data_IF_569430795015
#
_entry.id   IF_569430795015
#
_cell.length_a   1.000
_cell.length_b   1.000
_cell.length_c   1.000
_cell.angle_alpha   90.00
_cell.angle_beta   90.00
_cell.angle_gamma   90.00
#
_symmetry.space_group_name_H-M   'P 1'
#
loop_
_entity.id
_entity.type
_entity.pdbx_description
1 polymer ?
#
# COMPACT_ATOMS: atom_id res chain seq x y z
N UNK A 1 36.81 -6.10 -51.27
CA UNK A 1 37.33 -6.71 -50.41
C UNK A 1 37.63 -5.24 -49.29
N UNK A 2 36.46 -4.67 -49.02
CA UNK A 2 36.30 -4.40 -48.03
C UNK A 2 35.98 -4.52 -46.81
N UNK A 3 36.79 -4.03 -45.88
CA UNK A 3 36.38 -4.79 -44.13
C UNK A 3 35.78 -3.97 -43.42
N UNK A 4 34.57 -4.27 -42.91
CA UNK A 4 33.49 -3.63 -41.97
C UNK A 4 34.13 -3.90 -40.38
N UNK A 5 34.71 -2.44 -40.36
CA UNK A 5 34.89 -1.90 -38.88
C UNK A 5 33.92 -2.04 -38.04
N UNK A 6 33.73 -3.44 -37.11
CA UNK A 6 32.52 -3.20 -35.77
C UNK A 6 32.88 -1.91 -35.06
N UNK A 7 32.01 -0.92 -35.23
CA UNK A 7 32.16 -0.23 -34.16
C UNK A 7 31.99 -0.56 -32.23
N UNK A 8 33.33 -0.93 -31.74
CA UNK A 8 32.38 -1.34 -30.39
C UNK A 8 31.71 0.05 -29.64
N UNK A 9 30.75 -0.59 -28.48
CA UNK A 9 30.01 0.44 -28.50
C UNK A 9 31.00 1.34 -27.12
N UNK A 10 30.95 2.49 -27.49
CA UNK A 10 31.57 3.31 -26.28
C UNK A 10 31.16 3.47 -25.06
N UNK A 11 32.15 2.77 -24.07
CA UNK A 11 31.19 2.70 -22.32
C UNK A 11 31.14 4.48 -22.35
N UNK A 12 29.86 4.37 -21.60
CA UNK A 12 29.40 5.87 -21.11
C UNK A 12 30.56 6.08 -19.56
N UNK A 13 31.62 6.64 -19.55
CA UNK A 13 31.90 7.73 -19.00
C UNK A 13 31.52 8.25 -17.49
N UNK A 14 31.35 7.00 -16.80
CA UNK A 14 30.44 7.91 -14.86
C UNK A 14 31.35 9.09 -14.98
N UNK A 15 30.41 10.27 -15.46
CA UNK A 15 30.76 11.64 -13.81
C UNK A 15 30.66 11.64 -12.91
N UNK A 16 32.11 12.06 -12.16
CA UNK A 16 32.50 12.04 -11.07
C UNK A 16 31.27 12.52 -10.11
N UNK A 17 30.77 11.96 -9.34
CA UNK A 17 29.31 11.91 -8.23
C UNK A 17 29.30 13.25 -7.58
N UNK A 18 28.97 14.37 -7.51
CA UNK A 18 28.87 15.50 -6.58
C UNK A 18 28.68 14.84 -5.38
N UNK A 19 29.45 15.40 -4.16
CA UNK A 19 29.19 15.15 -3.11
C UNK A 19 28.24 15.53 -2.64
N UNK A 20 26.97 15.04 -2.41
CA UNK A 20 25.72 14.84 -2.11
C UNK A 20 25.92 15.72 -0.41
N UNK A 21 24.88 16.65 -0.64
CA UNK A 21 24.38 16.99 0.81
C UNK A 21 23.77 15.60 1.38
N UNK A 22 24.59 15.46 2.96
CA UNK A 22 24.29 14.41 3.80
C UNK A 22 22.37 14.05 3.50
N UNK A 23 21.77 12.69 3.33
CA UNK A 23 20.63 13.05 2.90
C UNK A 23 20.13 13.02 4.59
N UNK A 24 20.35 12.73 5.20
CA UNK A 24 20.09 13.01 6.67
C UNK A 24 19.09 14.09 7.01
N UNK A 25 19.77 15.32 6.09
CA UNK A 25 19.12 16.80 6.72
C UNK A 25 17.73 16.00 6.39
N UNK A 26 17.41 16.16 4.84
CA UNK A 26 16.46 15.71 3.71
C UNK A 26 15.22 14.70 5.03
N UNK A 27 15.60 14.06 5.11
CA UNK A 27 15.11 12.78 6.17
C UNK A 27 14.45 13.76 7.27
N UNK A 28 15.16 14.17 8.27
CA UNK A 28 14.99 14.87 9.30
C UNK A 28 13.79 15.80 8.91
N UNK A 29 13.80 16.57 7.72
CA UNK A 29 12.87 17.75 7.46
C UNK A 29 11.66 17.37 7.11
N UNK A 30 11.39 15.70 6.57
CA UNK A 30 10.61 15.23 5.70
C UNK A 30 9.67 14.71 7.29
N UNK A 31 10.76 13.96 8.06
CA UNK A 31 9.88 13.55 9.64
C UNK A 31 9.55 14.57 9.95
N UNK A 32 10.13 15.57 10.59
CA UNK A 32 9.66 17.10 11.29
C UNK A 32 8.28 17.59 10.68
N UNK A 33 8.08 17.66 9.37
CA UNK A 33 6.87 17.99 8.78
C UNK A 33 5.63 17.30 9.05
N UNK A 34 6.11 15.95 9.01
CA UNK A 34 4.80 15.14 8.62
C UNK A 34 4.30 14.76 10.03
N UNK A 35 4.73 14.72 11.37
CA UNK A 35 4.94 15.33 12.67
C UNK A 35 4.34 16.29 13.08
N UNK A 36 4.45 17.34 12.67
CA UNK A 36 3.93 18.51 12.46
C UNK A 36 2.37 18.09 12.31
N UNK A 37 2.35 18.25 10.92
CA UNK A 37 0.80 17.76 9.93
C UNK A 37 -0.05 16.84 10.53
N UNK A 38 0.45 15.99 11.59
CA UNK A 38 -0.12 15.09 12.69
C UNK A 38 -0.47 15.23 13.69
N UNK A 39 0.41 16.36 14.49
CA UNK A 39 -0.02 16.71 15.57
C UNK A 39 -1.78 16.68 16.02
N UNK A 40 -2.50 17.50 15.78
CA UNK A 40 -3.84 16.97 15.84
C UNK A 40 -4.35 16.05 15.94
N UNK A 41 -3.80 15.22 15.64
CA UNK A 41 -4.58 13.65 15.48
C UNK A 41 -4.20 13.35 17.10
N UNK A 42 -3.40 13.62 17.78
CA UNK A 42 -3.42 13.11 19.62
C UNK A 42 -4.66 14.02 19.99
N UNK A 43 -5.30 14.88 19.75
CA UNK A 43 -6.09 15.05 20.59
C UNK A 43 -7.83 14.16 19.95
N UNK A 44 -7.62 13.41 18.68
CA UNK A 44 -8.54 12.60 18.34
C UNK A 44 -9.14 11.79 19.57
N UNK A 45 -10.43 11.63 19.89
CA UNK A 45 -10.79 10.29 20.23
C UNK A 45 -11.24 8.94 19.73
N UNK A 46 -11.69 7.93 20.25
CA UNK A 46 -12.40 6.94 19.63
C UNK A 46 -13.29 7.26 19.15
N UNK A 47 -13.37 7.03 17.22
CA UNK A 47 -14.95 7.15 17.03
C UNK A 47 -16.05 6.10 16.94
N UNK A 48 -17.25 6.38 17.07
CA UNK A 48 -18.60 5.59 17.80
C UNK A 48 -18.60 5.19 16.01
N UNK A 49 -17.56 4.42 15.59
CA UNK A 49 -18.04 3.58 14.31
C UNK A 49 -17.33 2.20 14.46
N UNK A 50 -16.14 2.13 13.91
CA UNK A 50 -15.06 0.44 13.66
C UNK A 50 -14.59 0.82 15.13
N UNK A 51 -14.08 1.41 16.20
CA UNK A 51 -13.07 1.91 17.19
C UNK A 51 -14.17 1.32 18.21
N UNK A 52 -15.24 1.15 18.45
CA UNK A 52 -15.74 0.39 19.81
C UNK A 52 -15.78 -0.83 19.21
N UNK A 53 -15.94 -1.48 17.85
CA UNK A 53 -15.69 -2.98 17.86
C UNK A 53 -14.55 -3.90 17.73
N UNK A 54 -13.64 -3.26 17.37
CA UNK A 54 -12.40 -3.30 17.20
C UNK A 54 -11.31 -3.28 18.41
N UNK A 55 -11.49 -1.56 19.47
CA UNK A 55 -10.72 -1.56 20.16
C UNK A 55 -11.15 -1.50 21.76
N UNK A 56 -12.63 -1.10 21.92
CA UNK A 56 -12.91 -0.89 23.28
C UNK A 56 -13.82 -1.91 23.91
N UNK A 57 -14.73 -2.72 22.81
CA UNK A 57 -15.63 -3.85 23.37
C UNK A 57 -14.96 -4.92 23.08
N UNK A 58 -13.49 -5.09 22.25
CA UNK A 58 -12.79 -6.14 21.88
C UNK A 58 -12.26 -6.79 23.16
N UNK A 59 -12.88 -8.09 23.20
CA UNK A 59 -12.54 -8.74 24.69
C UNK A 59 -11.24 -9.68 24.53
N UNK A 60 -10.68 -9.79 23.25
CA UNK A 60 -9.93 -10.49 23.12
C UNK A 60 -8.36 -9.57 23.18
N UNK A 61 -8.34 -8.56 22.87
CA UNK A 61 -7.90 -7.59 23.05
C UNK A 61 -7.21 -7.05 24.66
N UNK A 62 -8.30 -6.94 25.44
CA UNK A 62 -8.29 -5.90 26.64
C UNK A 62 -7.05 -6.79 27.82
N UNK A 63 -6.76 -7.93 27.45
CA UNK A 63 -5.68 -8.90 28.31
C UNK A 63 -4.71 -9.47 27.44
N UNK A 64 -3.20 -9.37 27.57
CA UNK A 64 -2.11 -9.91 26.97
C UNK A 64 -2.31 -11.39 27.58
N UNK A 65 -3.20 -12.75 27.28
CA UNK A 65 -2.28 -13.96 28.02
C UNK A 65 -2.23 -14.79 26.50
N UNK A 66 -1.39 -15.62 26.37
CA UNK A 66 -1.72 -17.03 25.48
C UNK A 66 -2.93 -17.15 24.50
N UNK A 67 -3.88 -17.15 25.34
CA UNK A 67 -5.07 -17.57 24.57
C UNK A 67 -5.48 -16.51 23.63
N UNK A 68 -5.71 -15.44 24.35
CA UNK A 68 -5.84 -14.40 23.59
C UNK A 68 -5.46 -14.42 21.90
N UNK A 69 -4.11 -14.00 22.28
CA UNK A 69 -2.95 -14.33 20.91
C UNK A 69 -3.80 -15.26 20.15
N UNK A 70 -3.73 -16.61 20.53
CA UNK A 70 -4.11 -18.01 19.51
C UNK A 70 -5.37 -17.36 18.99
N UNK A 71 -6.37 -17.32 19.85
CA UNK A 71 -7.60 -16.75 19.43
C UNK A 71 -7.39 -15.49 18.00
N UNK A 72 -6.75 -14.63 18.42
CA UNK A 72 -6.75 -13.28 17.38
C UNK A 72 -6.21 -14.25 16.06
N UNK A 73 -5.29 -15.40 16.13
CA UNK A 73 -4.97 -16.10 14.81
C UNK A 73 -5.66 -16.91 13.98
N UNK A 74 -6.73 -17.37 15.12
CA UNK A 74 -7.12 -18.61 14.59
C UNK A 74 -8.97 -18.41 13.78
N UNK A 75 -9.47 -16.93 14.60
CA UNK A 75 -10.66 -16.78 14.67
C UNK A 75 -10.80 -15.37 13.74
N UNK A 76 -12.23 -15.20 12.88
CA UNK A 76 -12.28 -13.81 12.58
C UNK A 76 -12.91 -12.95 12.98
N UNK A 77 -12.74 -11.49 13.45
CA UNK A 77 -13.37 -11.08 14.46
C UNK A 77 -14.20 -9.62 13.43
N UNK A 78 -15.24 -9.42 13.72
CA UNK A 78 -16.30 -8.56 13.65
C UNK A 78 -16.10 -8.46 11.46
N UNK A 79 -16.48 -9.64 11.30
CA UNK A 79 -15.77 -9.94 9.09
C UNK A 79 -14.41 -9.52 9.22
N UNK A 80 -13.74 -9.37 9.74
CA UNK A 80 -12.56 -9.25 9.35
C UNK A 80 -10.86 -10.22 9.71
N UNK A 81 -10.34 -10.55 9.24
CA UNK A 81 -9.08 -11.23 9.99
C UNK A 81 -7.66 -10.29 9.65
N UNK A 82 -7.58 -10.04 10.88
CA UNK A 82 -6.45 -8.67 11.02
C UNK A 82 -5.36 -8.97 12.24
N UNK A 83 -4.75 -10.49 12.22
CA UNK A 83 -4.47 -10.56 13.51
C UNK A 83 -3.56 -9.68 14.24
N UNK A 84 -2.33 -9.15 12.84
CA UNK A 84 -1.58 -8.20 13.61
C UNK A 84 -1.62 -7.18 14.14
N UNK A 85 -2.69 -6.49 13.42
CA UNK A 85 -3.70 -5.41 13.86
C UNK A 85 -4.11 -5.23 15.47
N UNK A 86 -5.05 -6.29 15.66
CA UNK A 86 -5.35 -6.41 16.69
C UNK A 86 -4.50 -6.99 17.86
N UNK A 87 -3.37 -7.87 17.82
CA UNK A 87 -2.17 -7.83 18.61
C UNK A 87 -1.22 -6.73 19.11
N UNK A 88 -1.37 -5.43 17.63
CA UNK A 88 -0.96 -4.12 17.98
C UNK A 88 -1.90 -3.37 18.73
N UNK A 89 -2.86 -3.19 18.82
CA UNK A 89 -3.36 -3.06 19.64
C UNK A 89 -3.47 -3.48 21.39
N UNK A 90 -3.79 -4.57 21.38
CA UNK A 90 -3.59 -5.47 22.54
C UNK A 90 -2.06 -5.04 23.20
N UNK A 91 -0.79 -4.69 22.64
CA UNK A 91 0.04 -4.19 23.08
C UNK A 91 0.10 -2.53 23.55
N UNK A 92 -0.75 -1.93 22.90
CA UNK A 92 -0.90 -0.35 23.48
C UNK A 92 -1.76 0.08 24.61
N UNK A 93 -2.77 -1.14 24.98
CA UNK A 93 -3.78 -1.13 25.78
C UNK A 93 -3.16 -1.84 26.55
N UNK A 94 -1.76 -2.57 26.92
CA UNK A 94 -1.41 -3.23 28.19
C UNK A 94 0.24 -1.57 28.02
N UNK A 95 0.04 -0.67 27.46
CA UNK A 95 1.40 0.46 27.74
C UNK A 95 0.48 1.66 28.20
N UNK A 96 -0.67 1.93 28.03
CA UNK A 96 -1.79 2.83 28.02
C UNK A 96 -3.02 2.64 28.43
N UNK A 97 -3.42 1.37 28.47
CA UNK A 97 -5.43 1.26 28.38
C UNK A 97 -6.06 1.63 27.50
N UNK A 98 -6.64 2.03 27.46
CA UNK A 98 -7.74 2.81 26.38
C UNK A 98 -7.54 4.37 26.05
N UNK A 99 -6.47 4.88 26.24
CA UNK A 99 -6.43 6.01 26.04
C UNK A 99 -6.47 6.40 24.79
N UNK A 100 -7.25 7.34 23.51
CA UNK A 100 -6.36 7.06 22.39
C UNK A 100 -5.65 7.73 22.11
N UNK A 101 -4.80 8.57 22.50
CA UNK A 101 -3.54 9.15 22.57
C UNK A 101 -2.21 8.55 22.52
N UNK A 102 -2.59 7.23 22.78
CA UNK A 102 -1.37 5.87 23.15
C UNK A 102 -1.94 5.12 21.06
N UNK A 103 -2.31 4.87 20.98
CA UNK A 103 -3.17 4.47 19.45
C UNK A 103 -2.50 5.10 18.60
N UNK A 104 -3.08 6.51 18.76
CA UNK A 104 -2.63 7.76 17.57
C UNK A 104 -1.36 8.02 17.55
N UNK A 105 -0.03 7.99 18.68
CA UNK A 105 1.07 7.88 18.73
C UNK A 105 1.49 6.37 17.94
N UNK A 106 0.85 5.48 17.85
CA UNK A 106 1.91 4.40 17.42
C UNK A 106 1.26 4.45 15.88
N UNK A 107 0.06 5.12 15.76
CA UNK A 107 -0.49 5.15 13.57
C UNK A 107 0.49 5.98 13.64
N UNK A 108 1.13 7.21 14.05
CA UNK A 108 1.73 8.25 13.55
C UNK A 108 3.25 7.68 13.51
N UNK A 109 3.29 6.83 14.49
CA UNK A 109 5.24 6.52 14.34
C UNK A 109 5.08 5.24 13.19
N UNK A 110 4.12 4.48 12.69
CA UNK A 110 4.31 3.55 11.71
C UNK A 110 3.77 4.19 9.99
N UNK A 111 3.23 5.53 10.08
CA UNK A 111 3.31 6.45 9.41
C UNK A 111 4.60 6.74 8.46
N UNK A 112 5.56 7.41 9.78
CA UNK A 112 6.67 8.30 9.75
C UNK A 112 7.37 6.51 9.20
N UNK A 113 7.45 5.84 9.95
CA UNK A 113 8.42 4.67 9.47
C UNK A 113 8.42 4.53 8.00
N UNK A 114 6.99 4.19 8.25
CA UNK A 114 6.87 4.24 6.31
C UNK A 114 7.33 4.78 5.39
N UNK A 115 7.15 6.21 5.45
CA UNK A 115 7.78 7.54 4.80
C UNK A 115 9.33 7.00 4.65
N UNK A 116 9.73 7.20 5.78
CA UNK A 116 11.03 6.69 5.99
C UNK A 116 11.67 5.40 4.67
N UNK A 117 10.61 4.55 4.65
CA UNK A 117 11.34 3.37 3.87
C UNK A 117 10.76 3.86 2.43
N UNK A 118 9.65 4.10 2.39
CA UNK A 118 9.10 4.92 0.84
C UNK A 118 10.58 6.07 0.66
N UNK A 119 10.84 6.89 1.02
CA UNK A 119 12.65 7.23 0.64
C UNK A 119 13.52 6.46 0.51
N UNK A 120 13.88 5.37 1.14
CA UNK A 120 14.96 4.10 0.75
C UNK A 120 14.18 3.37 -0.31
N UNK A 121 13.23 3.01 -0.22
CA UNK A 121 12.90 2.23 -1.79
C UNK A 121 13.31 3.38 -2.60
N UNK A 122 12.67 4.20 -2.98
CA UNK A 122 12.80 5.14 -3.73
C UNK A 122 14.72 5.35 -4.52
N UNK A 123 15.23 5.63 -3.19
CA UNK A 123 16.93 5.95 -3.68
C UNK A 123 17.15 4.80 -3.84
N UNK A 124 16.01 3.46 -3.76
CA UNK A 124 16.92 1.77 -4.17
C UNK A 124 16.93 1.98 -5.53
N UNK A 125 15.89 2.59 -6.17
CA UNK A 125 14.97 2.36 -7.71
C UNK A 125 15.81 3.60 -8.48
N UNK A 126 16.01 4.58 -8.16
CA UNK A 126 16.04 5.73 -8.41
C UNK A 126 17.30 6.75 -8.06
N UNK A 127 18.65 6.77 -8.89
CA UNK A 127 19.97 7.17 -8.17
C UNK A 127 19.53 8.85 -8.20
N UNK A 128 18.34 9.25 -7.71
CA UNK A 128 17.97 10.62 -7.75
C UNK A 128 17.41 11.16 -6.44
N UNK A 129 17.96 11.62 -5.22
CA UNK A 129 17.47 12.27 -4.31
C UNK A 129 15.94 13.23 -4.13
N UNK A 130 15.96 13.88 -5.16
CA UNK A 130 15.18 14.73 -5.24
C UNK A 130 13.48 14.11 -5.61
N UNK A 131 13.85 12.66 -6.56
CA UNK A 131 12.11 11.97 -6.54
C UNK A 131 12.08 11.57 -5.54
N UNK A 132 13.43 10.72 -4.41
CA UNK A 132 12.69 9.95 -2.72
C UNK A 132 12.41 11.48 -2.33
N UNK A 133 12.42 12.66 -2.07
CA UNK A 133 12.33 13.42 -1.57
C UNK A 133 10.82 13.82 -1.72
N UNK A 134 10.28 13.80 -3.24
CA UNK A 134 9.00 14.63 -3.27
C UNK A 134 8.34 13.03 -3.14
N UNK A 135 8.71 12.23 -3.34
CA UNK A 135 7.24 11.01 -3.38
C UNK A 135 7.21 11.01 -1.96
N UNK A 136 8.43 11.05 -1.17
CA UNK A 136 8.41 10.55 0.74
C UNK A 136 7.36 11.97 1.12
N UNK A 137 7.63 12.98 0.95
CA UNK A 137 7.06 14.36 1.42
C UNK A 137 5.45 14.16 0.89
N UNK A 138 4.73 13.57 -0.74
CA UNK A 138 3.73 13.39 -1.19
C UNK A 138 3.06 12.41 -0.13
N UNK A 139 3.50 11.11 0.15
CA UNK A 139 3.37 10.39 1.00
C UNK A 139 2.86 10.86 2.23
N UNK A 140 4.26 10.90 2.92
CA UNK A 140 3.83 11.94 4.45
C UNK A 140 2.78 12.84 4.69
N UNK A 141 2.24 13.73 3.92
CA UNK A 141 1.69 14.91 3.78
C UNK A 141 0.36 14.99 3.30
N UNK A 142 0.04 14.02 2.12
CA UNK A 142 -1.38 13.76 1.41
C UNK A 142 -2.38 13.68 2.19
N UNK A 143 -3.43 14.70 2.14
CA UNK A 143 -4.66 14.52 3.13
C UNK A 143 -5.64 13.12 2.85
N UNK A 144 -5.21 12.21 1.59
CA UNK A 144 -6.00 11.60 1.50
C UNK A 144 -5.10 10.25 2.47
N UNK A 145 -4.28 10.32 3.12
CA UNK A 145 -3.53 9.45 4.24
C UNK A 145 -4.18 9.93 5.19
N UNK A 146 -4.93 11.02 5.76
CA UNK A 146 -5.43 11.62 6.85
C UNK A 146 -6.49 10.57 8.11
N UNK A 147 -7.30 9.59 7.10
CA UNK A 147 -7.91 8.90 7.38
C UNK A 147 -7.45 7.51 7.86
N UNK A 148 -6.35 7.22 7.40
CA UNK A 148 -5.39 5.98 7.64
C UNK A 148 -4.32 5.70 8.65
N UNK A 149 -4.05 7.52 8.90
CA UNK A 149 -3.34 7.92 10.14
C UNK A 149 -3.95 8.44 11.87
N UNK A 150 -5.28 8.90 11.30
CA UNK A 150 -5.85 9.77 12.51
C UNK A 150 -6.79 9.09 13.16
N UNK A 151 -7.50 7.79 12.39
CA UNK A 151 -8.61 7.19 12.77
C UNK A 151 -7.85 6.03 13.36
N UNK A 152 -8.35 5.61 14.38
CA UNK A 152 -7.54 4.31 16.00
C UNK A 152 -7.52 2.85 14.42
N UNK A 153 -8.83 2.68 14.30
CA UNK A 153 -9.01 1.64 13.80
C UNK A 153 -8.34 0.98 12.24
N UNK A 154 -8.07 2.07 11.17
CA UNK A 154 -7.07 2.39 10.31
C UNK A 154 -5.98 1.84 10.44
N UNK A 155 -5.35 1.53 11.87
CA UNK A 155 -3.95 1.01 12.25
C UNK A 155 -3.60 0.02 11.03
N UNK A 156 -4.77 -0.86 10.81
CA UNK A 156 -4.35 -1.73 9.86
C UNK A 156 -3.61 -1.08 8.10
N UNK A 157 -4.32 -0.36 8.27
CA UNK A 157 -3.45 0.55 6.84
C UNK A 157 -2.17 1.00 7.19
N UNK A 158 -1.53 1.82 8.21
CA UNK A 158 -0.56 1.86 8.75
C UNK A 158 0.83 0.78 8.67
N UNK A 159 -0.24 -0.05 9.17
CA UNK A 159 0.77 -1.42 9.67
C UNK A 159 1.14 -2.41 8.41
N UNK A 160 0.09 -2.61 7.35
CA UNK A 160 0.48 -3.43 5.89
C UNK A 160 1.34 -2.91 5.21
N UNK A 161 1.26 -1.47 5.46
CA UNK A 161 2.23 -0.33 4.63
C UNK A 161 2.94 -0.51 4.83
N UNK A 162 3.70 -0.03 5.97
CA UNK A 162 5.10 -0.56 6.82
C UNK A 162 5.90 -1.53 6.53
N UNK A 163 5.21 -3.08 6.86
CA UNK A 163 5.52 -4.18 6.29
C UNK A 163 5.29 -4.66 4.58
N UNK A 164 4.56 -3.64 3.99
CA UNK A 164 4.81 -4.14 2.34
C UNK A 164 5.93 -3.05 2.00
N UNK A 165 6.02 -1.98 2.34
CA UNK A 165 7.21 -1.77 2.13
C UNK A 165 8.65 -1.87 2.26
N UNK A 166 8.93 -2.32 3.37
CA UNK A 166 9.71 -2.98 4.13
C UNK A 166 9.66 -4.41 3.07
N UNK A 167 8.49 -5.09 2.42
CA UNK A 167 8.92 -6.28 1.45
C UNK A 167 9.60 -5.90 0.58
N UNK A 168 8.93 -4.83 -0.12
CA UNK A 168 9.49 -4.11 -1.50
C UNK A 168 11.18 -4.04 -1.53
N UNK A 169 11.54 -3.24 0.09
CA UNK A 169 12.92 -3.01 -0.01
C UNK A 169 14.15 -3.83 -0.04
N UNK A 170 13.37 -5.25 0.99
CA UNK A 170 14.13 -6.13 0.98
C UNK A 170 14.15 -7.24 -0.50
N UNK A 171 12.62 -7.85 -1.01
CA UNK A 171 13.03 -7.67 -2.25
C UNK A 171 14.09 -7.25 -3.74
N UNK A 172 13.93 -6.06 -3.67
CA UNK A 172 14.77 -4.80 -4.39
C UNK A 172 16.16 -5.30 -4.45
N UNK A 173 16.46 -5.42 -2.42
CA UNK A 173 17.96 -5.68 -2.05
C UNK A 173 18.20 -7.09 -2.49
N UNK A 174 17.40 -8.25 -2.40
CA UNK A 174 17.48 -9.74 -2.92
C UNK A 174 17.88 -9.60 -4.40
N UNK A 175 17.38 -8.51 -5.32
CA UNK A 175 17.47 -8.84 -7.08
C UNK A 175 19.00 -7.87 -7.15
N UNK A 176 19.31 -6.76 -6.27
CA UNK A 176 20.70 -6.37 -6.08
C UNK A 176 21.63 -7.11 -5.92
N UNK A 177 21.73 -7.56 -4.50
CA UNK A 177 22.68 -8.28 -3.96
C UNK A 177 22.74 -9.66 -4.21
N UNK A 178 21.62 -10.57 -4.99
CA UNK A 178 21.68 -12.16 -4.88
C UNK A 178 21.96 -12.90 -3.94
N UNK A 179 21.89 -12.08 -2.70
CA UNK A 179 21.41 -12.77 -1.46
C UNK A 179 20.47 -13.64 -0.92
N UNK A 180 20.32 -14.57 -1.18
CA UNK A 180 18.64 -15.30 -0.44
C UNK A 180 18.39 -14.69 0.69
N UNK A 181 18.95 -14.53 1.58
CA UNK A 181 18.21 -13.97 2.97
C UNK A 181 17.41 -12.88 2.75
N UNK A 182 17.87 -11.93 1.67
CA UNK A 182 16.26 -11.28 1.95
C UNK A 182 15.34 -11.35 1.21
N UNK A 183 15.29 -12.42 0.28
CA UNK A 183 14.13 -13.23 -0.57
C UNK A 183 13.35 -13.81 1.04
N UNK A 184 13.85 -14.39 1.45
CA UNK A 184 13.40 -14.44 2.62
C UNK A 184 12.96 -13.77 3.82
N UNK A 185 13.81 -12.91 3.72
CA UNK A 185 12.91 -11.30 4.61
C UNK A 185 11.67 -10.75 3.91
N UNK A 186 12.31 -10.98 2.20
CA UNK A 186 10.78 -10.11 1.61
C UNK A 186 9.95 -10.87 1.94
N UNK A 187 9.23 -11.99 1.87
CA UNK A 187 8.41 -13.37 1.88
C UNK A 187 7.97 -13.07 3.55
N UNK A 188 8.88 -12.99 5.05
CA UNK A 188 8.30 -12.55 6.03
C UNK A 188 7.88 -11.52 6.47
N UNK A 189 7.80 -10.28 5.53
CA UNK A 189 7.79 -8.84 5.57
C UNK A 189 6.15 -8.96 4.94
N UNK A 190 6.11 -9.31 3.72
CA UNK A 190 5.12 -9.70 3.71
C UNK A 190 4.15 -10.77 3.84
N UNK A 191 4.12 -11.84 4.61
CA UNK A 191 3.33 -12.22 5.58
C UNK A 191 2.75 -11.59 6.70
N UNK A 192 3.76 -10.65 7.55
CA UNK A 192 3.11 -9.55 8.00
C UNK A 192 2.46 -8.73 7.78
N UNK A 193 2.63 -8.17 6.15
CA UNK A 193 1.72 -7.20 5.66
C UNK A 193 0.23 -7.81 5.67
N UNK A 194 0.07 -8.68 5.30
CA UNK A 194 -1.01 -9.33 4.58
C UNK A 194 -1.93 -9.69 6.03
N UNK A 195 -1.44 -10.36 7.05
CA UNK A 195 -2.13 -10.84 8.70
C UNK A 195 -2.03 -8.98 9.20
N UNK A 196 -1.58 -8.09 8.44
CA UNK A 196 -2.36 -6.81 9.06
C UNK A 196 -3.28 -6.10 8.48
N UNK A 197 -3.23 -6.24 7.03
CA UNK A 197 -4.69 -6.46 6.48
C UNK A 197 -4.16 -6.83 4.44
N UNK A 198 -5.25 -7.28 4.65
CA UNK A 198 -5.21 -8.84 3.42
C UNK A 198 -5.26 -7.90 2.21
N UNK A 199 -5.69 -6.05 2.27
CA UNK A 199 -5.44 -5.77 0.72
C UNK A 199 -3.81 -5.85 0.54
N UNK A 200 -2.59 -6.56 1.21
CA UNK A 200 -1.42 -5.83 0.77
C UNK A 200 -1.27 -6.94 0.00
N UNK A 201 -2.57 -8.51 -0.49
CA UNK A 201 -2.06 -9.33 -1.21
C UNK A 201 -1.22 -8.33 -2.81
N UNK A 202 -1.85 -6.91 -2.85
CA UNK A 202 -1.54 -6.52 -4.11
C UNK A 202 -0.19 -6.42 -4.56
N UNK A 203 0.77 -6.86 -3.03
CA UNK A 203 2.46 -7.10 -3.21
C UNK A 203 2.90 -7.73 -4.26
N UNK A 204 1.63 -8.89 -4.20
CA UNK A 204 2.46 -10.38 -5.34
C UNK A 204 2.52 -9.73 -6.95
N UNK A 205 1.49 -8.96 -7.36
CA UNK A 205 1.22 -7.97 -8.83
C UNK A 205 2.49 -7.03 -8.82
N UNK A 206 2.94 -6.74 -7.56
CA UNK A 206 3.78 -5.02 -7.61
C UNK A 206 5.55 -5.69 -7.83
N UNK A 207 5.55 -7.04 -7.19
CA UNK A 207 6.58 -7.86 -7.69
C UNK A 207 7.31 -7.91 -9.37
N UNK A 208 5.87 -8.42 -9.73
CA UNK A 208 6.22 -8.65 -11.39
C UNK A 208 6.49 -7.20 -11.69
N UNK A 209 6.16 -6.23 -11.56
CA UNK A 209 5.94 -4.68 -12.01
C UNK A 209 7.49 -4.41 -11.45
N UNK A 210 8.10 -4.73 -10.33
CA UNK A 210 9.72 -4.01 -10.31
C UNK A 210 10.30 -5.32 -10.60
N UNK A 211 10.43 -6.49 -11.16
CA UNK A 211 10.98 -7.47 -11.88
C UNK A 211 11.23 -6.91 -13.21
N UNK A 212 10.04 -6.49 -13.86
CA UNK A 212 10.04 -5.75 -15.01
C UNK A 212 10.99 -4.50 -15.55
N UNK A 213 10.58 -3.48 -14.44
CA UNK A 213 11.12 -2.20 -13.96
C UNK A 213 12.71 -2.90 -14.21
N UNK A 214 13.13 -3.61 -13.28
CA UNK A 214 14.70 -4.20 -13.48
C UNK A 214 15.45 -4.98 -14.92
N UNK A 215 14.39 -5.14 -15.51
CA UNK A 215 14.35 -5.57 -16.96
C UNK A 215 14.91 -7.33 -16.73
N UNK A 216 14.13 -7.92 -15.97
CA UNK A 216 14.08 -9.22 -15.72
C UNK A 216 13.68 -9.61 -16.82
N UNK A 217 13.47 -11.42 -17.41
CA UNK A 217 12.92 -11.74 -18.26
C UNK A 217 11.61 -12.11 -17.32
N UNK A 218 10.18 -11.59 -17.59
CA UNK A 218 9.42 -12.29 -16.35
C UNK A 218 8.79 -13.62 -16.87
N UNK A 219 8.88 -14.58 -18.23
CA UNK A 219 8.37 -15.93 -18.60
C UNK A 219 9.83 -16.79 -18.17
N UNK A 220 11.07 -15.82 -17.43
CA UNK A 220 12.22 -17.07 -17.22
C UNK A 220 11.42 -18.21 -15.67
N UNK A 221 11.90 -19.24 -15.99
CA UNK A 221 11.41 -20.28 -15.18
C UNK A 221 12.09 -19.97 -13.54
N UNK A 222 13.01 -18.93 -13.10
CA UNK A 222 13.25 -18.98 -12.06
C UNK A 222 12.56 -17.67 -11.52
N UNK A 223 12.44 -16.62 -12.23
CA UNK A 223 11.56 -15.30 -11.92
C UNK A 223 10.02 -15.72 -11.94
N UNK A 224 9.34 -16.90 -12.13
CA UNK A 224 8.24 -17.49 -12.48
C UNK A 224 8.41 -18.08 -10.37
N UNK A 225 9.38 -19.45 -10.50
CA UNK A 225 9.37 -19.92 -9.19
C UNK A 225 9.45 -18.91 -8.16
N UNK A 226 9.82 -18.00 -8.06
CA UNK A 226 10.56 -16.83 -7.10
C UNK A 226 9.17 -16.15 -6.76
N UNK A 227 8.17 -16.31 -7.81
CA UNK A 227 6.53 -15.40 -7.23
C UNK A 227 5.87 -16.42 -6.67
N UNK A 228 5.94 -17.64 -6.59
CA UNK A 228 4.69 -18.93 -6.27
C UNK A 228 4.09 -18.62 -4.65
N UNK A 229 5.47 -18.34 -4.11
CA UNK A 229 5.53 -18.45 -2.34
C UNK A 229 4.18 -16.97 -2.52
N UNK A 230 4.90 -15.95 -3.17
CA UNK A 230 4.25 -14.11 -2.87
C UNK A 230 2.43 -15.10 -3.43
N UNK A 231 2.33 -15.41 -4.32
CA UNK A 231 1.07 -15.52 -4.94
C UNK A 231 0.27 -16.64 -4.28
N UNK A 232 0.46 -17.63 -4.11
CA UNK A 232 0.35 -18.43 -3.01
C UNK A 232 -0.55 -18.15 -1.34
N UNK A 233 0.46 -17.28 -1.19
CA UNK A 233 0.20 -16.18 0.48
C UNK A 233 -0.92 -15.72 -0.41
N UNK A 234 -0.43 -14.74 -1.01
CA UNK A 234 -1.51 -13.53 -1.52
C UNK A 234 -3.26 -14.31 -2.01
N UNK A 235 -3.58 -15.34 -2.36
CA UNK A 235 -4.54 -16.66 -3.18
C UNK A 235 -5.00 -16.67 -1.83
N UNK A 236 -4.33 -17.34 -0.75
CA UNK A 236 -4.61 -17.86 0.88
C UNK A 236 -5.50 -16.95 1.40
N UNK A 237 -4.86 -15.60 1.60
CA UNK A 237 -5.10 -14.61 2.35
C UNK A 237 -6.63 -13.75 1.62
N UNK A 238 -6.45 -14.23 0.06
CA UNK A 238 -7.75 -13.53 -0.34
C UNK A 238 -9.05 -14.35 -0.32
N UNK A 239 -8.82 -15.58 0.03
CA UNK A 239 -9.77 -16.59 0.55
C UNK A 239 -10.13 -15.96 2.10
N UNK A 240 -9.60 -16.21 3.02
CA UNK A 240 -9.66 -15.84 4.26
C UNK A 240 -10.49 -14.32 4.20
N UNK A 241 -10.17 -13.79 3.66
CA UNK A 241 -10.92 -12.07 3.39
C UNK A 241 -12.23 -11.96 2.79
N UNK A 242 -12.61 -13.40 1.68
CA UNK A 242 -14.21 -13.72 1.52
C UNK A 242 -14.29 -14.43 2.38
N UNK A 243 -13.93 -15.16 2.99
CA UNK A 243 -14.51 -15.79 4.55
C UNK A 243 -15.16 -15.15 5.36
N UNK A 244 -13.67 -14.52 5.66
CA UNK A 244 -14.55 -13.46 6.74
C UNK A 244 -15.89 -12.80 6.77
N UNK A 245 -15.61 -12.04 5.34
CA UNK A 245 -16.90 -11.16 5.45
C UNK A 245 -18.24 -11.64 5.09
N UNK A 246 -18.00 -13.12 4.70
CA UNK A 246 -19.19 -13.92 4.20
C UNK A 246 -20.04 -14.68 5.66
N UNK A 247 -18.86 -14.37 6.96
CA UNK A 247 -19.53 -15.02 8.21
C UNK A 247 -20.15 -13.69 8.68
N UNK A 248 -20.48 -12.65 8.28
CA UNK A 248 -21.19 -11.84 8.84
C UNK A 248 -22.43 -11.52 7.69
N UNK A 249 -22.47 -12.28 6.78
CA UNK A 249 -23.39 -11.62 5.57
C UNK A 249 -23.03 -10.47 4.60
N UNK A 250 -21.69 -10.04 4.92
CA UNK A 250 -21.79 -8.78 4.15
C UNK A 250 -21.50 -8.88 2.54
N UNK A 251 -21.14 -10.12 2.51
CA UNK A 251 -21.00 -10.60 0.71
C UNK A 251 -22.64 -10.41 0.71
N UNK A 252 -23.26 -9.67 -0.26
CA UNK A 252 -24.36 -9.12 -0.72
C UNK A 252 -24.64 -10.77 -1.38
N UNK A 253 -25.96 -10.85 -1.42
CA UNK A 253 -26.73 -11.99 -1.94
C UNK A 253 -26.95 -11.67 -3.63
N UNK A 254 -27.14 -11.90 -4.79
CA UNK A 254 -27.68 -11.84 -6.38
C UNK A 254 -28.16 -10.85 -6.89
N UNK A 255 -28.84 -10.30 -5.80
CA UNK A 255 -29.97 -9.42 -6.12
C UNK A 255 -29.32 -8.17 -6.27
N UNK A 256 -28.05 -7.48 -6.34
CA UNK A 256 -27.62 -6.47 -5.73
C UNK A 256 -27.59 -5.32 -7.41
N UNK A 257 -26.35 -4.78 -7.38
CA UNK A 257 -26.34 -3.87 -8.55
C UNK A 257 -25.99 -4.82 -10.08
N UNK A 258 -26.79 -4.58 -10.93
CA UNK A 258 -26.24 -5.19 -12.42
C UNK A 258 -24.52 -4.75 -12.46
N UNK A 259 -23.65 -6.24 -13.54
CA UNK A 259 -22.85 -6.27 -13.55
C UNK A 259 -22.06 -4.87 -14.39
N UNK A 260 -23.26 -4.08 -15.05
CA UNK A 260 -22.76 -2.58 -15.79
C UNK A 260 -22.57 -1.71 -14.97
N UNK A 261 -23.61 -2.06 -13.78
CA UNK A 261 -23.49 -0.61 -13.09
C UNK A 261 -22.18 -1.02 -11.71
N UNK A 262 -21.88 -1.74 -11.28
CA UNK A 262 -20.67 -2.30 -11.08
C UNK A 262 -19.14 -1.73 -11.50
N UNK A 263 -19.31 -2.11 -13.17
CA UNK A 263 -18.21 -2.06 -13.91
C UNK A 263 -18.02 -0.03 -14.28
N UNK A 264 -19.32 0.89 -13.91
CA UNK A 264 -19.49 2.11 -14.22
C UNK A 264 -19.03 2.92 -13.01
N UNK A 265 -19.82 1.80 -12.40
CA UNK A 265 -18.92 2.21 -10.65
C UNK A 265 -17.40 2.39 -10.05
N UNK A 266 -16.92 1.40 -10.60
CA UNK A 266 -15.53 1.17 -10.60
C UNK A 266 -14.71 2.35 -11.42
N UNK A 267 -14.77 2.28 -12.87
CA UNK A 267 -14.80 3.69 -13.25
C UNK A 267 -14.75 5.05 -12.71
N UNK A 268 -15.75 5.37 -11.95
CA UNK A 268 -16.34 6.43 -10.81
C UNK A 268 -15.01 6.55 -10.12
N UNK A 269 -14.86 5.46 -9.21
CA UNK A 269 -13.85 5.71 -8.45
C UNK A 269 -12.83 5.46 -8.41
N UNK A 270 -12.00 4.84 -9.58
CA UNK A 270 -10.53 4.85 -10.31
C UNK A 270 -10.93 7.15 -10.66
N UNK A 271 -11.68 7.31 -11.28
CA UNK A 271 -11.67 8.79 -11.91
C UNK A 271 -11.57 9.40 -10.33
N UNK A 272 -12.32 9.09 -9.67
CA UNK A 272 -12.10 10.03 -8.22
C UNK A 272 -11.48 10.19 -7.78
N UNK A 273 -10.24 8.87 -7.22
CA UNK A 273 -9.14 8.74 -6.78
C UNK A 273 -7.77 9.61 -7.78
N UNK A 274 -8.02 9.62 -8.68
CA UNK A 274 -6.98 10.41 -9.56
C UNK A 274 -7.64 11.94 -9.38
N UNK A 275 -8.56 12.27 -9.28
CA UNK A 275 -9.10 13.67 -9.41
C UNK A 275 -8.35 14.20 -7.70
N UNK A 276 -9.07 13.29 -6.18
CA UNK A 276 -8.69 13.30 -5.16
C UNK A 276 -7.31 13.34 -4.79
N UNK A 277 -6.29 12.52 -5.43
CA UNK A 277 -5.36 12.63 -5.49
C UNK A 277 -4.35 13.82 -6.14
N UNK A 278 -4.81 14.47 -7.09
CA UNK A 278 -4.42 15.41 -7.55
C UNK A 278 -5.23 17.04 -6.79
N UNK A 279 -6.29 17.02 -6.13
CA UNK A 279 -7.20 18.06 -5.78
C UNK A 279 -7.96 17.37 -4.97
N UNK A 280 -7.41 17.28 -3.57
CA UNK A 280 -7.72 16.56 -2.61
C UNK A 280 -8.69 17.44 -1.51
N UNK A 281 -9.77 17.93 -2.44
CA UNK A 281 -10.62 18.75 -2.07
C UNK A 281 -12.02 18.03 -1.75
N UNK A 282 -12.82 18.20 -0.69
CA UNK A 282 -14.40 17.94 -0.47
C UNK A 282 -14.06 16.32 0.25
N UNK A 283 -12.95 15.52 0.82
CA UNK A 283 -12.96 14.65 1.45
C UNK A 283 -13.79 14.24 2.51
N UNK A 284 -14.13 12.80 2.31
CA UNK A 284 -15.14 11.90 3.08
C UNK A 284 -14.39 10.39 3.71
N UNK A 285 -14.80 10.05 4.77
CA UNK A 285 -14.58 8.97 5.32
C UNK A 285 -15.58 7.83 4.25
N UNK A 286 -16.99 8.41 4.17
CA UNK A 286 -17.88 7.19 3.34
C UNK A 286 -18.32 8.22 2.26
N UNK A 287 -18.64 7.18 0.67
CA UNK A 287 -19.05 7.59 -0.45
C UNK A 287 -20.14 6.47 -0.57
N UNK A 288 -21.18 6.79 -0.98
CA UNK A 288 -22.45 6.18 -0.93
C UNK A 288 -22.55 5.84 -2.08
N UNK A 289 -23.02 4.89 -2.89
CA UNK A 289 -23.63 4.90 -4.18
C UNK A 289 -24.68 5.41 -4.67
N UNK A 290 -24.34 6.12 -6.11
CA UNK A 290 -25.11 7.24 -6.54
C UNK A 290 -26.39 7.27 -6.83
N UNK A 291 -26.56 6.15 -6.86
CA UNK A 291 -27.90 5.93 -7.03
C UNK A 291 -28.52 4.52 -6.77
N UNK A 292 -30.43 4.22 -6.54
CA UNK A 292 -30.46 3.10 -5.46
C UNK A 292 -30.51 2.57 -6.53
N UNK A 293 -30.77 0.67 -5.98
CA UNK A 293 -30.50 -0.39 -6.74
C UNK A 293 -32.09 -0.18 -7.93
N UNK A 294 -32.00 -0.63 -8.88
CA UNK A 294 -33.40 -0.33 -10.08
C UNK A 294 -33.28 0.39 -10.50
N UNK A 295 -32.46 1.52 -10.32
CA UNK A 295 -32.47 2.69 -10.79
C UNK A 295 -31.48 3.35 -12.11
N UNK A 296 -31.90 3.88 -13.00
CA UNK A 296 -30.82 3.77 -14.20
C UNK A 296 -29.41 4.86 -13.61
N UNK A 297 -28.21 4.54 -14.18
CA UNK A 297 -26.85 5.45 -14.10
C UNK A 297 -27.14 6.55 -14.65
N UNK A 298 -26.99 8.09 -14.16
CA UNK A 298 -27.03 9.16 -15.10
C UNK A 298 -25.89 9.23 -15.92
N UNK A 299 -26.28 9.83 -16.79
CA UNK A 299 -24.89 9.82 -18.21
C UNK A 299 -24.09 10.37 -17.60
N UNK A 300 -23.20 11.23 -15.83
CA UNK A 300 -22.61 11.79 -15.92
C UNK A 300 -21.72 10.89 -14.99
N UNK A 301 -21.79 9.90 -15.13
CA UNK A 301 -21.19 8.63 -14.43
C UNK A 301 -20.48 7.55 -15.57
N UNK A 302 -21.23 7.55 -16.92
CA UNK A 302 -20.29 7.37 -17.91
C UNK A 302 -19.45 7.79 -18.16
N UNK A 303 -19.55 9.11 -18.36
CA UNK A 303 -17.95 9.81 -18.19
C UNK A 303 -17.00 9.54 -18.17
N UNK A 304 -16.66 8.57 -16.49
CA UNK A 304 -16.01 8.35 -15.67
C UNK A 304 -14.97 7.11 -16.50
N UNK A 305 -15.33 6.64 -17.47
CA UNK A 305 -14.83 5.64 -18.37
C UNK A 305 -13.61 6.16 -18.99
N UNK A 306 -14.03 7.69 -19.33
CA UNK A 306 -12.63 8.50 -20.00
C UNK A 306 -11.47 8.36 -19.38
N UNK A 307 -11.36 8.74 -18.31
CA UNK A 307 -10.13 8.84 -17.87
C UNK A 307 -9.38 7.15 -17.71
N UNK A 308 -10.26 6.53 -17.04
CA UNK A 308 -9.58 4.71 -17.21
C UNK A 308 -8.63 4.29 -18.95
N UNK A 309 -9.60 4.90 -19.84
CA UNK A 309 -9.52 5.03 -21.52
C UNK A 309 -7.92 5.61 -21.43
N UNK A 310 -8.15 6.85 -21.18
CA UNK A 310 -6.95 7.14 -21.26
C UNK A 310 -5.82 7.23 -20.63
N UNK A 311 -6.19 6.28 -19.64
CA UNK A 311 -4.81 6.06 -18.45
C UNK A 311 -4.26 4.81 -19.24
N UNK A 312 -4.84 3.66 -20.08
CA UNK A 312 -4.18 3.03 -20.76
C UNK A 312 -4.27 3.42 -22.37
N UNK A 313 -4.27 4.71 -22.96
CA UNK A 313 -3.53 5.28 -24.23
C UNK A 313 -2.26 5.59 -23.41
N UNK A 314 -2.01 6.23 -22.42
CA UNK A 314 -0.98 6.84 -21.77
C UNK A 314 -0.12 5.26 -21.61
N UNK A 315 -0.50 4.33 -21.26
CA UNK A 315 0.55 3.13 -20.63
C UNK A 315 1.19 2.98 -22.17
N UNK A 316 0.28 3.06 -23.39
CA UNK A 316 0.74 2.56 -24.55
C UNK A 316 1.26 3.42 -24.76
N UNK A 317 1.40 4.62 -25.04
CA UNK A 317 2.05 5.59 -25.73
C UNK A 317 3.60 5.56 -24.97
N UNK A 318 3.57 5.15 -23.33
CA UNK A 318 4.73 5.19 -22.49
C UNK A 318 5.87 3.82 -23.06
N UNK A 319 5.14 2.66 -23.28
CA UNK A 319 5.59 1.75 -23.40
C UNK A 319 6.30 1.66 -25.06
N UNK A 320 5.60 2.19 -25.99
CA UNK A 320 6.22 2.72 -27.84
C UNK A 320 7.18 3.20 -27.53
N UNK A 321 6.88 4.12 -26.25
CA UNK A 321 8.27 5.39 -26.20
C UNK A 321 9.50 4.96 -25.44
N UNK A 322 9.34 3.64 -24.86
CA UNK A 322 10.44 3.32 -23.43
C UNK A 322 10.25 4.32 -22.87
N UNK A 323 9.43 4.63 -22.15
CA UNK A 323 9.51 5.83 -21.05
C UNK A 323 9.59 5.06 -19.78
N UNK A 324 9.98 3.91 -19.58
CA UNK A 324 9.96 2.81 -18.62
C UNK A 324 9.85 3.78 -17.15
N UNK A 325 11.03 4.14 -16.72
CA UNK A 325 10.48 5.04 -15.45
C UNK A 325 9.32 5.92 -15.08
N UNK A 326 8.63 6.45 -16.43
CA UNK A 326 7.58 6.84 -16.14
C UNK A 326 5.95 5.74 -16.10
N UNK A 327 6.49 4.85 -16.76
CA UNK A 327 5.73 3.91 -17.04
C UNK A 327 5.34 2.99 -15.58
N UNK A 328 6.43 2.76 -14.71
CA UNK A 328 6.58 2.07 -13.56
C UNK A 328 5.57 2.86 -12.73
N UNK A 329 5.98 4.36 -12.53
CA UNK A 329 5.42 5.16 -11.45
C UNK A 329 4.14 5.44 -11.70
N UNK A 330 3.46 5.38 -13.08
CA UNK A 330 2.03 5.25 -13.74
C UNK A 330 1.09 4.24 -12.80
N UNK A 331 2.10 2.98 -13.03
CA UNK A 331 1.66 1.38 -12.64
C UNK A 331 1.86 1.08 -11.09
N UNK A 332 2.75 1.43 -10.34
CA UNK A 332 2.87 1.74 -8.81
C UNK A 332 2.24 2.42 -8.29
#
# INVERSE_FOLDING_TARGET
MGRDKKQTPKKKVQQPIKKNNSPIFWIIGILTATIIAYLPAFKNGLLNFDDIAYVSENPYIQQFNWNNIVTLFSEFYYGGYYPLTLLSFMIDIQLGGLDPAIFNFTNILLHLATTLLIFVFIRQLFDRIEIAIIASLLFGLHSLHVESVAWVTERKDVLYAFFFFASLISYNLYLSKKKQKYFVWALYLFLMSVLSKTMAVALAPTLILLDWYQGRKLLDKKVILEKIPFFAIGILFGILAILSQSSIGAIAEENTLPIVHRFVFACYGFSMYILKTIIPFGLSAFYPYPVAIGESIPAVYWLSTLPLIASVFLLIYLFKKKLNDYAFAFLF
#
